data_IF_380877539124
#
_entry.id   IF_380877539124
#
_cell.length_a   1.000
_cell.length_b   1.000
_cell.length_c   1.000
_cell.angle_alpha   90.00
_cell.angle_beta   90.00
_cell.angle_gamma   90.00
#
_symmetry.space_group_name_H-M   'P 1'
#
loop_
_entity.id
_entity.type
_entity.pdbx_description
1 polymer ?
#
# COMPACT_ATOMS: atom_id res chain seq x y z
N UNK A 1 9.72 -1.01 7.17
CA UNK A 1 9.90 0.83 6.32
C UNK A 1 9.82 0.79 5.18
N UNK A 2 9.78 2.09 4.74
CA UNK A 2 10.33 2.17 3.30
C UNK A 2 11.03 3.75 3.27
N UNK A 3 12.31 3.73 2.11
CA UNK A 3 12.60 5.00 2.20
C UNK A 3 11.76 6.09 1.60
N UNK A 4 12.05 7.51 1.45
CA UNK A 4 10.80 8.66 1.08
C UNK A 4 10.55 8.05 -0.26
N UNK A 5 11.91 8.22 -1.29
CA UNK A 5 11.81 8.22 -2.84
C UNK A 5 11.15 7.22 -2.97
N UNK A 6 11.57 5.86 -2.85
CA UNK A 6 11.08 4.82 -3.03
C UNK A 6 9.02 4.38 -2.63
N UNK A 7 9.05 4.96 -1.42
CA UNK A 7 7.38 4.90 -1.34
C UNK A 7 7.27 5.74 -1.91
N UNK A 8 7.33 6.51 -2.38
CA UNK A 8 6.60 8.05 -3.61
C UNK A 8 6.48 7.11 -4.42
N UNK A 9 7.61 6.44 -5.55
CA UNK A 9 7.37 5.17 -6.53
C UNK A 9 6.60 4.66 -6.07
N UNK A 10 6.43 3.83 -5.94
CA UNK A 10 5.27 2.78 -5.16
C UNK A 10 4.10 3.01 -5.35
N UNK A 11 3.85 4.54 -4.66
CA UNK A 11 2.59 5.39 -4.80
C UNK A 11 2.20 5.23 -6.38
N UNK A 12 3.38 5.99 -6.74
CA UNK A 12 3.03 6.86 -8.38
C UNK A 12 2.96 5.61 -9.56
N UNK A 13 3.64 4.41 -8.99
CA UNK A 13 3.10 3.57 -9.74
C UNK A 13 1.88 2.52 -9.85
N UNK A 14 1.21 2.85 -8.56
CA UNK A 14 0.26 2.07 -7.99
C UNK A 14 0.80 0.37 -7.73
N UNK A 15 1.66 0.33 -6.97
CA UNK A 15 2.18 -1.04 -6.67
C UNK A 15 1.96 -0.91 -5.29
N UNK A 16 1.16 -2.16 -5.15
CA UNK A 16 0.53 -2.28 -3.78
C UNK A 16 1.81 -2.40 -2.94
N UNK A 17 1.47 -1.94 -1.66
CA UNK A 17 2.44 -2.06 -0.35
C UNK A 17 1.95 -1.51 0.90
N UNK A 18 2.63 -2.67 1.67
CA UNK A 18 2.52 -2.58 3.16
C UNK A 18 3.06 -2.09 3.93
N UNK A 19 3.04 -1.30 5.08
CA UNK A 19 3.59 -1.18 6.09
C UNK A 19 3.04 -1.81 7.68
N UNK A 20 4.01 -2.67 8.07
CA UNK A 20 3.90 -3.46 9.04
C UNK A 20 5.29 -3.68 9.97
N UNK A 21 5.06 -3.05 11.07
CA UNK A 21 5.55 -2.15 12.47
C UNK A 21 6.16 -3.26 13.81
N UNK A 22 5.51 -4.11 13.62
CA UNK A 22 5.22 -4.95 14.79
C UNK A 22 6.29 -5.68 14.85
N UNK A 23 7.11 -5.95 16.18
CA UNK A 23 8.24 -7.21 16.00
C UNK A 23 8.14 -8.35 16.00
N UNK A 24 6.52 -8.83 16.39
CA UNK A 24 6.25 -10.07 16.54
C UNK A 24 5.84 -11.04 15.08
N UNK A 25 5.56 -9.71 13.79
CA UNK A 25 5.30 -9.99 12.58
C UNK A 25 6.66 -10.28 12.37
N UNK A 26 7.88 -9.30 12.68
CA UNK A 26 9.24 -9.55 12.01
C UNK A 26 10.28 -10.56 12.67
N UNK A 27 9.70 -11.31 13.72
CA UNK A 27 10.03 -12.14 14.13
C UNK A 27 9.29 -13.38 13.31
N UNK A 28 7.82 -13.84 13.49
CA UNK A 28 7.07 -14.73 12.69
C UNK A 28 7.32 -14.97 11.39
N UNK A 29 7.89 -13.77 10.71
CA UNK A 29 8.48 -14.25 9.31
C UNK A 29 9.78 -14.41 8.69
N UNK A 30 9.87 -15.69 8.49
CA UNK A 30 11.06 -16.12 7.62
C UNK A 30 11.12 -16.36 6.33
N UNK A 31 12.26 -16.78 5.35
CA UNK A 31 12.58 -16.60 4.40
C UNK A 31 11.63 -18.08 3.81
N UNK A 32 11.25 -17.83 2.64
CA UNK A 32 10.86 -18.65 2.20
C UNK A 32 9.11 -19.16 2.95
N UNK A 33 9.04 -18.44 3.67
CA UNK A 33 7.36 -18.81 4.96
C UNK A 33 6.48 -18.51 3.63
N UNK A 34 5.54 -19.14 3.60
CA UNK A 34 4.00 -18.73 3.01
C UNK A 34 3.43 -17.90 3.73
N UNK A 35 2.73 -16.33 2.52
CA UNK A 35 2.05 -15.76 2.96
C UNK A 35 1.02 -15.23 2.95
N UNK A 36 -0.21 -15.19 3.11
CA UNK A 36 -1.30 -14.49 2.55
C UNK A 36 -1.54 -13.05 2.58
N UNK A 37 -1.98 -11.85 1.63
CA UNK A 37 -1.78 -10.72 1.95
C UNK A 37 -3.48 -10.38 1.32
N UNK A 38 -4.31 -9.51 2.00
CA UNK A 38 -5.53 -9.08 1.96
C UNK A 38 -5.25 -7.73 1.81
N UNK A 39 -4.60 -7.34 0.54
CA UNK A 39 -4.20 -5.84 0.11
C UNK A 39 -5.63 -4.64 0.44
N UNK A 40 -6.67 -5.17 0.34
CA UNK A 40 -7.56 -4.55 0.32
C UNK A 40 -7.85 -3.68 2.14
N UNK A 41 -8.30 -4.80 3.12
CA UNK A 41 -8.29 -5.12 4.69
C UNK A 41 -6.74 -4.31 5.04
N UNK A 42 -5.87 -4.61 4.17
CA UNK A 42 -4.00 -4.46 4.59
C UNK A 42 -3.91 -5.50 5.52
N UNK A 43 -4.25 -6.77 5.43
CA UNK A 43 -4.00 -7.96 6.31
C UNK A 43 -3.14 -8.83 6.14
N UNK A 44 -1.92 -8.85 6.53
CA UNK A 44 -1.13 -9.90 6.89
C UNK A 44 -1.34 -11.37 7.12
N UNK A 45 -0.92 -12.81 6.41
CA UNK A 45 -1.48 -14.19 7.63
C UNK A 45 0.00 -14.53 7.46
N UNK A 46 0.28 -15.18 8.45
CA UNK A 46 1.47 -15.87 8.36
C UNK A 46 1.29 -17.01 9.38
N UNK A 47 1.67 -18.35 8.76
CA UNK A 47 1.27 -19.21 9.89
C UNK A 47 0.40 -19.89 10.68
N UNK A 48 -1.35 -19.02 10.04
CA UNK A 48 -1.96 -19.00 10.50
C UNK A 48 -2.59 -17.71 12.08
N UNK A 49 -1.53 -17.34 12.03
CA UNK A 49 -1.14 -15.94 12.29
C UNK A 49 -1.85 -14.54 11.58
N UNK A 50 -2.43 -13.59 12.23
CA UNK A 50 -2.97 -12.08 11.04
C UNK A 50 -2.76 -10.99 11.82
N UNK A 51 -1.85 -9.81 11.10
CA UNK A 51 -1.14 -8.92 11.60
C UNK A 51 -2.13 -7.45 10.31
N UNK A 52 -2.56 -6.36 11.21
CA UNK A 52 -2.95 -5.14 10.46
C UNK A 52 -1.87 -4.43 10.29
N UNK A 53 -1.58 -3.95 8.75
CA UNK A 53 -0.11 -3.28 8.15
C UNK A 53 -1.13 -1.66 8.50
N UNK A 54 -0.37 -0.99 8.58
CA UNK A 54 -0.72 0.46 8.56
C UNK A 54 -1.53 1.00 6.95
N UNK A 55 -2.85 1.90 7.35
CA UNK A 55 -3.90 2.14 6.56
C UNK A 55 -3.17 3.08 5.24
N UNK A 56 -3.48 2.82 4.10
CA UNK A 56 -3.16 3.43 3.40
C UNK A 56 -3.89 5.44 3.20
N UNK A 57 -3.17 6.53 2.90
CA UNK A 57 -3.41 7.42 2.82
C UNK A 57 -4.43 7.73 1.73
N UNK A 58 -5.59 8.74 1.98
CA UNK A 58 -6.43 8.77 0.70
C UNK A 58 -6.27 8.73 -0.42
N UNK A 59 -4.94 9.78 -0.83
CA UNK A 59 -4.29 9.85 -1.94
C UNK A 59 -3.63 8.66 -2.52
N UNK A 60 -2.82 7.75 -1.75
CA UNK A 60 -2.63 6.49 -2.08
C UNK A 60 -3.69 5.58 -2.14
N UNK A 61 -4.32 5.52 -1.48
CA UNK A 61 -5.59 4.82 -1.99
C UNK A 61 -6.00 5.09 -3.58
N UNK A 62 -5.98 6.30 -3.51
CA UNK A 62 -6.95 6.72 -4.73
C UNK A 62 -6.25 6.73 -6.59
N UNK A 63 -4.68 6.76 -5.78
CA UNK A 63 -4.18 6.46 -6.93
C UNK A 63 -3.54 5.02 -7.27
N UNK A 64 -3.42 3.91 -5.82
CA UNK A 64 -3.87 2.63 -6.40
C UNK A 64 -5.03 2.49 -7.29
N UNK A 65 -6.38 3.15 -6.96
CA UNK A 65 -7.71 2.68 -7.79
C UNK A 65 -7.57 3.38 -8.95
N UNK A 66 -6.74 4.45 -9.25
CA UNK A 66 -6.64 5.39 -10.55
C UNK A 66 -6.05 4.86 -11.54
N UNK A 67 -5.04 3.32 -10.75
CA UNK A 67 -3.94 2.20 -11.60
C UNK A 67 -2.74 3.50 -12.19
N UNK A 68 -2.37 4.69 -10.94
CA UNK A 68 -1.26 5.47 -10.62
C UNK A 68 -1.28 6.48 -11.16
N UNK A 69 -0.21 7.88 -10.91
CA UNK A 69 -0.45 8.72 -11.00
C UNK A 69 -0.58 9.24 -12.70
N UNK A 70 0.24 8.84 -13.31
CA UNK A 70 0.06 9.31 -15.10
C UNK A 70 -1.61 9.11 -15.38
N UNK A 71 -2.22 8.02 -15.04
CA UNK A 71 -3.69 7.81 -15.17
C UNK A 71 -4.16 8.79 -14.63
N UNK A 72 -4.61 9.04 -13.44
CA UNK A 72 -5.26 9.82 -12.64
C UNK A 72 -5.61 11.27 -13.11
N UNK A 73 -3.79 11.84 -13.24
CA UNK A 73 -3.71 12.96 -13.91
C UNK A 73 -4.54 12.94 -15.36
N UNK A 74 -4.48 12.12 -16.25
CA UNK A 74 -5.09 11.84 -18.02
C UNK A 74 -6.55 11.70 -17.68
N UNK A 75 -7.32 11.37 -16.34
CA UNK A 75 -8.52 11.60 -15.94
C UNK A 75 -9.05 12.48 -15.37
N UNK A 76 -8.41 13.27 -14.19
CA UNK A 76 -8.93 14.14 -13.79
C UNK A 76 -8.38 15.59 -14.00
N UNK A 77 -7.09 15.66 -14.60
CA UNK A 77 -6.69 16.61 -15.21
C UNK A 77 -6.04 17.59 -13.75
N UNK A 78 -5.82 18.78 -13.77
CA UNK A 78 -5.37 19.48 -12.57
C UNK A 78 -6.01 19.64 -11.22
N UNK A 79 -7.16 19.00 -11.43
CA UNK A 79 -8.00 19.19 -10.04
C UNK A 79 -7.77 17.27 -9.57
N UNK A 80 -6.73 16.31 -9.90
CA UNK A 80 -6.17 15.40 -9.58
C UNK A 80 -6.40 14.98 -8.36
N UNK A 81 -5.55 15.57 -7.51
CA UNK A 81 -5.28 15.57 -6.37
C UNK A 81 -6.91 15.73 -5.37
N UNK A 82 -7.92 16.84 -5.41
CA UNK A 82 -9.01 17.02 -4.69
C UNK A 82 -9.83 15.87 -5.43
N UNK A 83 -10.03 15.57 -6.76
CA UNK A 83 -11.17 14.34 -6.81
C UNK A 83 -10.58 13.20 -5.98
N UNK A 84 -9.45 13.28 -5.91
CA UNK A 84 -8.84 11.37 -5.10
C UNK A 84 -8.94 11.70 -3.44
N UNK A 85 -9.24 12.69 -3.36
CA UNK A 85 -9.30 12.88 -1.75
C UNK A 85 -10.55 13.49 -0.90
N UNK A 86 -11.21 13.95 -2.11
CA UNK A 86 -12.82 13.79 -2.02
C UNK A 86 -13.78 12.83 -1.34
#
# INVERSE_FOLDING_TARGET
>A
SYAFIHKRNLVNEAIPHLVLADPEFHAAVTDNAEITVDLAKGQVTVAGRTWQAQAPTAIAAGLQAAGGIVPAILAHGPQVFEKLTA
#
